data_IF_920617501065
#
_entry.id   IF_920617501065
#
_cell.length_a   1.000
_cell.length_b   1.000
_cell.length_c   1.000
_cell.angle_alpha   90.00
_cell.angle_beta   90.00
_cell.angle_gamma   90.00
#
_symmetry.space_group_name_H-M   'P 1'
#
loop_
_entity.id
_entity.type
_entity.pdbx_description
1 polymer ?
#
# COMPACT_ATOMS: atom_id res chain seq x y z
N UNK A 1 -30.69 12.49 -14.72
CA UNK A 1 -30.60 13.76 -15.44
C UNK A 1 -29.95 14.70 -14.43
N UNK A 2 -29.31 14.92 -15.07
CA UNK A 2 -27.97 16.25 -14.23
C UNK A 2 -28.41 17.61 -14.00
N UNK A 3 -29.21 17.69 -12.66
CA UNK A 3 -29.59 19.47 -12.72
C UNK A 3 -28.55 20.55 -11.99
N UNK A 4 -27.82 20.83 -12.88
CA UNK A 4 -26.46 22.18 -13.15
C UNK A 4 -27.44 23.28 -12.05
N UNK A 5 -26.69 23.24 -10.69
CA UNK A 5 -26.67 24.98 -10.20
C UNK A 5 -25.76 25.83 -10.05
N UNK A 6 -25.78 26.79 -11.27
CA UNK A 6 -24.56 27.91 -11.36
C UNK A 6 -25.39 28.94 -10.21
N UNK A 7 -24.79 29.22 -9.42
CA UNK A 7 -24.70 30.40 -8.84
C UNK A 7 -23.21 31.47 -8.89
N UNK A 8 -23.67 32.28 -9.51
CA UNK A 8 -22.93 33.71 -9.77
C UNK A 8 -22.92 34.92 -8.53
N UNK A 9 -22.42 35.44 -7.68
CA UNK A 9 -22.56 36.54 -7.59
C UNK A 9 -21.09 37.49 -7.54
N UNK A 10 -21.82 38.58 -7.86
CA UNK A 10 -20.34 39.52 -9.00
C UNK A 10 -20.90 40.51 -7.40
N UNK A 11 -19.46 41.57 -7.06
CA UNK A 11 -19.38 42.63 -6.57
C UNK A 11 -17.93 43.26 -6.53
N UNK A 12 -18.23 44.30 -7.50
CA UNK A 12 -17.67 45.90 -7.14
C UNK A 12 -16.19 46.02 -7.18
N UNK A 13 -15.52 46.87 -7.95
CA UNK A 13 -14.44 47.98 -8.62
C UNK A 13 -14.11 48.91 -7.36
N UNK A 14 -12.89 48.51 -7.27
CA UNK A 14 -12.21 50.09 -7.18
C UNK A 14 -11.00 50.19 -7.08
N UNK A 15 -10.36 51.07 -8.01
CA UNK A 15 -9.48 51.64 -8.58
C UNK A 15 -8.65 51.69 -7.75
N UNK A 16 -7.51 51.23 -7.56
CA UNK A 16 -5.76 52.45 -7.50
C UNK A 16 -4.83 52.44 -7.97
N UNK A 17 -4.60 53.19 -8.42
CA UNK A 17 -2.92 53.41 -9.03
C UNK A 17 -2.19 53.16 -8.11
N UNK A 18 -1.22 52.13 -7.94
CA UNK A 18 -0.18 52.26 -7.11
C UNK A 18 1.08 51.72 -8.52
N UNK A 19 2.13 52.27 -8.80
CA UNK A 19 3.35 52.00 -9.40
C UNK A 19 3.69 50.56 -9.55
N UNK A 20 4.45 50.43 -10.53
CA UNK A 20 4.96 48.74 -10.83
C UNK A 20 5.30 48.35 -9.99
N UNK A 21 5.31 47.23 -9.17
CA UNK A 21 6.31 46.61 -8.06
C UNK A 21 7.62 45.75 -8.86
N UNK A 22 8.53 45.94 -7.97
CA UNK A 22 9.82 45.28 -8.73
C UNK A 22 9.61 43.71 -8.75
N UNK A 23 10.29 43.00 -10.18
CA UNK A 23 10.04 41.85 -10.32
C UNK A 23 10.27 41.10 -9.35
N UNK A 24 9.10 39.96 -9.56
CA UNK A 24 9.28 38.76 -8.08
C UNK A 24 10.73 37.96 -8.25
N UNK A 25 11.06 37.86 -7.37
CA UNK A 25 12.77 36.83 -7.48
C UNK A 25 11.62 35.33 -7.67
N UNK A 26 12.61 35.12 -8.65
CA UNK A 26 12.49 33.62 -8.78
C UNK A 26 11.94 32.69 -7.93
N UNK A 27 10.83 32.08 -8.08
CA UNK A 27 10.17 31.39 -7.48
C UNK A 27 11.22 29.77 -7.60
N UNK A 28 11.61 29.05 -6.15
CA UNK A 28 12.58 27.75 -6.06
C UNK A 28 11.36 26.90 -7.24
N UNK A 29 11.78 26.28 -8.13
CA UNK A 29 11.37 25.60 -9.23
C UNK A 29 10.74 24.25 -8.56
N UNK A 30 9.62 23.82 -8.69
CA UNK A 30 9.19 22.32 -8.31
C UNK A 30 10.51 21.71 -8.30
N UNK A 31 10.85 20.71 -7.14
CA UNK A 31 11.96 19.71 -7.53
C UNK A 31 10.90 18.33 -8.43
N UNK A 32 11.11 18.75 -9.26
CA UNK A 32 10.73 17.47 -10.37
C UNK A 32 10.83 16.35 -9.47
N UNK A 33 9.91 15.51 -9.13
CA UNK A 33 10.08 14.21 -8.52
C UNK A 33 9.94 13.36 -9.78
N UNK A 34 11.25 13.17 -10.28
CA UNK A 34 11.59 12.01 -11.28
C UNK A 34 10.40 10.62 -10.69
N UNK A 35 9.11 10.88 -11.46
CA UNK A 35 8.20 9.52 -11.45
C UNK A 35 9.11 8.62 -12.13
N UNK A 36 10.11 7.89 -12.30
CA UNK A 36 11.01 6.67 -12.84
C UNK A 36 9.88 5.75 -12.85
N UNK A 37 9.20 5.59 -14.06
CA UNK A 37 8.36 4.09 -14.23
C UNK A 37 9.45 2.86 -13.72
N UNK A 38 9.05 2.23 -12.87
CA UNK A 38 9.69 1.10 -12.69
C UNK A 38 9.89 0.22 -14.20
N UNK A 39 11.06 -0.47 -14.17
CA UNK A 39 10.81 -1.74 -15.53
C UNK A 39 10.29 -2.79 -15.39
N UNK A 40 9.24 -3.03 -16.03
CA UNK A 40 8.06 -4.48 -15.75
C UNK A 40 8.93 -5.57 -14.85
N UNK A 41 9.93 -5.64 -14.99
CA UNK A 41 10.58 -6.70 -14.27
C UNK A 41 12.16 -6.56 -13.01
N UNK A 42 11.74 -5.06 -12.33
CA UNK A 42 12.34 -4.89 -11.10
C UNK A 42 11.93 -5.36 -9.96
N UNK A 43 12.60 -5.63 -9.17
CA UNK A 43 12.30 -6.18 -7.97
C UNK A 43 11.75 -5.23 -7.33
N UNK A 44 10.25 -5.45 -6.57
CA UNK A 44 9.52 -4.43 -5.44
C UNK A 44 10.36 -4.58 -4.34
N UNK A 45 9.15 -4.23 -3.24
CA UNK A 45 9.34 -3.95 -1.97
C UNK A 45 9.74 -5.50 -1.47
N UNK A 46 10.28 -6.17 -0.62
CA UNK A 46 10.74 -7.77 -0.34
C UNK A 46 11.06 -8.31 -1.01
N UNK A 47 11.70 -8.05 -2.42
CA UNK A 47 13.02 -8.61 -3.39
C UNK A 47 11.68 -9.30 -4.06
N UNK A 48 10.30 -9.38 -4.35
CA UNK A 48 9.80 -10.03 -5.27
C UNK A 48 8.95 -8.86 -6.79
N UNK A 49 8.55 -9.69 -7.27
CA UNK A 49 7.99 -9.53 -8.73
C UNK A 49 6.76 -8.49 -8.10
N UNK A 50 6.45 -7.10 -8.89
CA UNK A 50 5.24 -6.54 -8.50
C UNK A 50 3.69 -7.53 -8.49
N UNK A 51 3.87 -8.54 -9.69
CA UNK A 51 3.08 -9.63 -9.76
C UNK A 51 2.54 -10.35 -8.63
N UNK A 52 4.34 -10.88 -7.74
CA UNK A 52 3.87 -11.52 -6.82
C UNK A 52 3.41 -10.97 -5.46
N UNK A 53 3.96 -9.78 -5.55
CA UNK A 53 3.24 -9.24 -4.26
C UNK A 53 1.80 -8.83 -4.35
N UNK A 54 1.20 -8.63 -5.57
CA UNK A 54 -0.39 -8.24 -5.86
C UNK A 54 -0.96 -9.72 -5.67
N UNK A 55 -0.69 -11.53 -5.52
CA UNK A 55 -1.02 -12.52 -5.91
C UNK A 55 -1.02 -12.88 -3.93
N UNK A 56 0.19 -11.99 -3.50
CA UNK A 56 0.00 -12.50 -1.97
C UNK A 56 -0.89 -11.58 -1.22
N UNK A 57 -1.19 -10.09 -1.52
CA UNK A 57 -2.32 -9.20 -1.42
C UNK A 57 -3.63 -9.96 -1.63
N UNK A 58 -3.99 -9.83 -3.00
CA UNK A 58 -5.43 -10.53 -3.00
C UNK A 58 -5.73 -11.98 -2.41
N UNK A 59 -4.66 -12.83 -2.18
CA UNK A 59 -5.14 -14.08 -1.46
C UNK A 59 -4.88 -13.78 0.25
N UNK A 60 -4.36 -12.49 0.57
CA UNK A 60 -5.20 -12.42 1.55
C UNK A 60 -6.38 -11.61 2.25
N UNK A 61 -6.70 -10.60 1.21
CA UNK A 61 -7.94 -10.39 1.11
C UNK A 61 -9.05 -11.01 1.18
N UNK A 62 -8.82 -12.33 -0.06
CA UNK A 62 -9.86 -12.87 -0.07
C UNK A 62 -10.35 -13.91 1.98
N UNK A 63 -9.26 -13.99 2.20
CA UNK A 63 -9.24 -14.61 3.82
C UNK A 63 -9.69 -13.71 4.57
N UNK A 64 -9.44 -12.20 4.37
CA UNK A 64 -9.87 -11.29 5.42
C UNK A 64 -11.59 -11.99 6.43
N UNK A 65 -12.06 -11.84 5.97
CA UNK A 65 -13.82 -12.00 6.04
C UNK A 65 -13.58 -13.38 6.90
N UNK A 66 -12.94 -14.62 6.57
CA UNK A 66 -12.89 -15.32 6.87
C UNK A 66 -12.31 -15.53 8.44
N UNK A 67 -10.93 -14.89 8.52
CA UNK A 67 -10.34 -14.46 9.84
C UNK A 67 -11.01 -13.54 10.85
N UNK A 68 -11.74 -12.62 10.50
CA UNK A 68 -12.81 -12.31 11.23
C UNK A 68 -13.81 -12.52 11.78
N UNK A 69 -14.01 -13.66 11.27
CA UNK A 69 -15.42 -14.71 11.64
C UNK A 69 -14.69 -15.78 12.69
N UNK A 70 -13.74 -16.31 12.34
CA UNK A 70 -13.24 -17.29 13.39
C UNK A 70 -12.14 -16.96 14.18
N UNK A 71 -12.10 -17.68 15.22
CA UNK A 71 -10.93 -17.08 16.22
C UNK A 71 -9.88 -17.04 16.21
N UNK A 72 -9.34 -16.06 16.93
CA UNK A 72 -7.70 -15.44 16.39
C UNK A 72 -6.44 -16.72 16.02
N UNK A 73 -6.61 -17.48 16.71
CA UNK A 73 -5.62 -18.60 16.96
C UNK A 73 -5.96 -19.63 15.49
N UNK A 74 -7.22 -19.63 15.19
CA UNK A 74 -7.31 -20.26 13.40
C UNK A 74 -6.95 -19.66 12.34
N UNK A 75 -7.22 -18.10 12.93
CA UNK A 75 -6.53 -17.36 11.62
C UNK A 75 -5.39 -17.36 11.44
N UNK A 76 -4.61 -17.16 12.70
CA UNK A 76 -3.08 -17.00 12.48
C UNK A 76 -2.42 -18.33 11.71
N UNK A 77 -2.68 -19.91 12.14
CA UNK A 77 -2.12 -20.71 11.17
C UNK A 77 -2.84 -20.63 9.69
N UNK A 78 -4.61 -19.86 9.31
CA UNK A 78 -4.46 -19.66 8.27
C UNK A 78 -3.25 -18.57 7.31
N UNK A 79 -3.06 -17.43 8.21
CA UNK A 79 -2.07 -17.11 7.79
C UNK A 79 -0.86 -17.71 7.33
N UNK A 80 -0.38 -18.59 8.28
CA UNK A 80 1.25 -19.55 7.56
C UNK A 80 0.88 -20.41 6.42
N UNK A 81 -0.15 -20.94 6.76
CA UNK A 81 -0.45 -22.04 5.27
C UNK A 81 -0.33 -20.59 4.08
N UNK A 82 -1.55 -19.74 4.16
CA UNK A 82 -1.36 -18.98 2.66
C UNK A 82 0.02 -18.60 2.25
N UNK A 83 1.10 -18.10 3.54
CA UNK A 83 2.09 -17.61 3.30
C UNK A 83 2.77 -18.34 2.67
N UNK A 84 2.90 -19.78 3.46
CA UNK A 84 4.25 -20.77 2.86
C UNK A 84 2.90 -21.13 1.48
N UNK A 85 1.85 -21.05 1.67
CA UNK A 85 1.53 -21.59 -0.05
C UNK A 85 1.66 -20.98 -1.52
N UNK A 86 1.50 -19.64 -0.79
CA UNK A 86 2.47 -18.15 -1.85
C UNK A 86 3.62 -18.12 -2.45
N UNK A 87 5.03 -18.54 -1.14
CA UNK A 87 6.26 -18.65 -1.75
C UNK A 87 6.22 -20.12 -2.46
N UNK A 88 5.84 -21.46 -1.82
CA UNK A 88 5.57 -22.31 -2.83
C UNK A 88 5.18 -21.86 -4.23
N UNK A 89 4.11 -21.47 -4.64
CA UNK A 89 3.72 -21.33 -6.06
C UNK A 89 4.05 -19.82 -6.46
N UNK A 90 5.32 -19.08 -6.29
CA UNK A 90 6.14 -17.96 -6.67
C UNK A 90 7.60 -18.47 -6.91
N UNK A 91 7.60 -19.42 -6.39
CA UNK A 91 9.29 -20.24 -6.88
C UNK A 91 10.04 -19.53 -5.96
N UNK A 92 9.91 -19.12 -4.67
CA UNK A 92 10.62 -18.14 -3.15
C UNK A 92 11.17 -19.39 -2.57
N UNK A 93 12.33 -18.30 -2.38
CA UNK A 93 13.33 -19.83 -1.34
C UNK A 93 12.26 -19.59 0.29
N UNK A 94 11.98 -20.78 0.77
CA UNK A 94 11.21 -20.82 1.83
C UNK A 94 12.08 -20.36 3.09
N UNK A 95 13.27 -21.09 3.33
CA UNK A 95 14.64 -20.43 3.97
C UNK A 95 14.48 -19.21 4.53
N UNK A 96 14.49 -18.39 3.67
CA UNK A 96 15.14 -16.86 3.28
C UNK A 96 13.41 -16.20 4.14
N UNK A 97 12.48 -16.66 4.21
CA UNK A 97 11.37 -16.42 4.78
C UNK A 97 11.07 -16.52 5.62
N UNK A 98 11.60 -17.45 6.45
CA UNK A 98 11.88 -18.24 7.77
C UNK A 98 12.91 -17.20 8.84
N UNK A 99 13.93 -16.73 7.68
CA UNK A 99 15.54 -16.30 8.46
C UNK A 99 14.77 -14.78 8.74
N UNK A 100 13.78 -14.36 7.17
CA UNK A 100 13.67 -13.13 7.15
C UNK A 100 12.35 -13.08 7.41
N UNK A 101 11.16 -13.14 8.40
CA UNK A 101 9.47 -13.22 8.83
C UNK A 101 9.29 -11.92 8.58
N UNK A 102 9.87 -10.70 8.35
CA UNK A 102 9.47 -9.59 8.84
C UNK A 102 9.38 -9.14 6.83
N UNK A 103 10.02 -9.51 6.12
CA UNK A 103 9.98 -9.64 4.66
C UNK A 103 8.17 -9.49 4.31
N UNK A 104 7.42 -10.86 4.87
CA UNK A 104 5.72 -10.45 4.05
C UNK A 104 5.15 -9.50 4.55
N UNK A 105 5.41 -8.63 5.73
CA UNK A 105 4.99 -7.60 6.46
C UNK A 105 5.53 -6.73 5.48
N UNK A 106 6.73 -6.13 5.21
CA UNK A 106 7.43 -5.07 4.27
C UNK A 106 6.87 -5.22 2.53
N UNK A 107 6.45 -6.27 2.06
CA UNK A 107 5.71 -6.81 1.15
C UNK A 107 4.73 -6.30 1.15
N UNK A 108 3.63 -6.50 2.08
CA UNK A 108 1.99 -5.94 1.98
C UNK A 108 2.07 -4.76 2.49
N UNK A 109 3.10 -3.90 3.52
CA UNK A 109 3.06 -2.82 3.83
C UNK A 109 3.34 -1.53 2.60
N UNK A 110 4.40 -2.23 1.55
CA UNK A 110 4.61 -1.14 0.35
C UNK A 110 3.02 -1.65 -0.38
N UNK A 111 2.56 -2.76 -0.66
CA UNK A 111 1.31 -3.30 -1.81
C UNK A 111 0.12 -3.07 -1.59
N UNK A 112 -0.25 -3.30 -0.02
CA UNK A 112 -1.61 -3.26 0.06
C UNK A 112 -1.67 -2.93 1.72
N UNK A 113 -1.45 -1.94 1.78
CA UNK A 113 -1.47 -1.34 3.77
C UNK A 113 -2.67 -1.79 4.40
N UNK A 114 -3.51 -1.37 3.22
CA UNK A 114 -5.30 -1.77 4.30
C UNK A 114 -5.49 -2.91 4.34
N UNK A 115 -5.16 -4.14 3.35
CA UNK A 115 -5.39 -5.28 3.73
C UNK A 115 -4.34 -5.93 4.84
N UNK A 116 -3.02 -5.67 4.92
CA UNK A 116 -2.09 -5.68 6.12
C UNK A 116 -2.74 -5.39 7.36
N UNK A 117 -3.35 -3.84 7.69
CA UNK A 117 -3.86 -3.68 8.38
C UNK A 117 -5.45 -4.52 9.26
N UNK A 118 -6.14 -4.99 8.02
CA UNK A 118 -7.06 -6.04 8.05
C UNK A 118 -7.05 -7.26 8.74
N UNK A 119 -5.83 -7.86 8.25
CA UNK A 119 -5.12 -8.99 8.32
C UNK A 119 -4.89 -8.65 10.33
N UNK A 120 -4.01 -8.07 10.15
CA UNK A 120 -3.19 -7.78 11.92
C UNK A 120 -4.41 -7.53 12.54
N UNK A 121 -5.75 -6.60 12.43
CA UNK A 121 -6.49 -6.23 13.60
C UNK A 121 -6.99 -7.71 13.31
N UNK A 122 -7.49 -8.67 12.12
CA UNK A 122 -8.55 -9.58 12.16
C UNK A 122 -7.69 -11.20 13.17
N UNK A 123 -6.53 -10.82 13.10
CA UNK A 123 -5.74 -12.00 13.83
C UNK A 123 -4.93 -11.60 15.08
N UNK A 124 -5.34 -10.88 15.58
CA UNK A 124 -5.05 -9.78 16.91
C UNK A 124 -3.68 -10.68 16.83
N UNK A 125 -2.37 -9.75 16.08
CA UNK A 125 -0.83 -10.20 15.87
C UNK A 125 -0.37 -8.81 15.89
N UNK A 126 0.99 -7.66 16.32
CA UNK A 126 0.86 -6.76 16.36
C UNK A 126 1.57 -6.47 14.90
N UNK A 127 2.03 -8.02 14.01
CA UNK A 127 2.36 -7.56 12.81
C UNK A 127 2.62 -8.65 12.01
N UNK A 128 2.48 -9.37 10.76
CA UNK A 128 2.54 -10.70 10.02
C UNK A 128 3.42 -11.21 10.26
N UNK A 129 4.46 -11.38 10.75
CA UNK A 129 5.60 -11.83 10.72
C UNK A 129 5.27 -13.04 12.30
N UNK A 130 4.57 -12.05 13.25
CA UNK A 130 4.02 -12.86 14.17
C UNK A 130 3.44 -14.18 14.30
N UNK A 131 2.57 -13.93 13.07
CA UNK A 131 1.76 -14.97 12.68
C UNK A 131 2.75 -16.06 12.06
N UNK A 132 3.74 -16.30 11.73
CA UNK A 132 4.31 -17.13 10.54
C UNK A 132 5.66 -17.66 11.40
N UNK A 133 5.30 -19.12 11.25
CA UNK A 133 6.35 -19.94 12.36
C UNK A 133 7.21 -21.28 11.50
N UNK A 134 6.99 -21.12 10.13
CA UNK A 134 7.15 -22.99 9.76
C UNK A 134 6.18 -22.72 8.46
N UNK A 135 6.77 -23.00 6.98
CA UNK A 135 6.42 -23.58 6.22
C UNK A 135 7.05 -25.31 5.63
#
# INVERSE_FOLDING_TARGET
MPVSVLLAATAAVLAGCGGPPPPPAPAPAPSAETTTTPAPDAPVAGGVTQTQADALCSEMERQLQSWRTYTPSIGRGGLNILVGTWIAQNGQNPAAYLQDRGRVDTITAAACPDVREGAISALDIPDLASGIVGF
#
